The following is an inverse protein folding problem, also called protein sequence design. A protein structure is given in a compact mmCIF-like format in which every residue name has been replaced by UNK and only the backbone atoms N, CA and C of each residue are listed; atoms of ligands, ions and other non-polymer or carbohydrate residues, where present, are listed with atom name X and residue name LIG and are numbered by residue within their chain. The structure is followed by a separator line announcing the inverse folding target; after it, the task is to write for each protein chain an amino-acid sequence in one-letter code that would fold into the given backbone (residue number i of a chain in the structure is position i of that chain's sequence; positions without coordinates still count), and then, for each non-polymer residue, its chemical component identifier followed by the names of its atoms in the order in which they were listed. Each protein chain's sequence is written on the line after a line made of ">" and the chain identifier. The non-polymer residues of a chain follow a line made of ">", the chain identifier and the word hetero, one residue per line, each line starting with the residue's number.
data_IF_037357104929
#
_entry.id   IF_037357104929
#
_cell.length_a   1.000
_cell.length_b   1.000
_cell.length_c   1.000
_cell.angle_alpha   90.00
_cell.angle_beta   90.00
_cell.angle_gamma   90.00
#
_symmetry.space_group_name_H-M   'P 1'
#
loop_
_entity.id
_entity.type
_entity.pdbx_description
1 polymer ?
#
# COMPACT_ATOMS: atom_id res chain seq x y z
N UNK A 1 -51.28 -2.59 -7.85
CA UNK A 1 -50.23 -2.91 -9.25
C UNK A 1 -49.15 -2.79 -8.45
N UNK A 2 -48.16 -3.77 -8.71
CA UNK A 2 -48.43 -4.81 -9.47
C UNK A 2 -47.42 -4.47 -10.89
N UNK A 3 -46.69 -4.26 -11.47
CA UNK A 3 -45.69 -5.37 -11.58
C UNK A 3 -44.19 -4.82 -11.99
N UNK A 4 -42.85 -5.23 -11.13
CA UNK A 4 -41.84 -5.60 -11.39
C UNK A 4 -41.24 -5.38 -12.81
N UNK A 5 -39.94 -4.83 -13.30
CA UNK A 5 -38.80 -5.76 -13.53
C UNK A 5 -37.60 -5.48 -13.18
N UNK A 6 -36.63 -6.33 -12.80
CA UNK A 6 -35.21 -6.44 -12.74
C UNK A 6 -34.93 -6.46 -14.12
N UNK A 7 -33.28 -5.86 -14.22
CA UNK A 7 -32.14 -6.30 -15.12
C UNK A 7 -31.18 -6.16 -14.11
N UNK A 8 -30.74 -7.68 -14.20
CA UNK A 8 -29.14 -8.21 -14.17
C UNK A 8 -28.85 -8.12 -15.32
N UNK A 9 -27.91 -7.57 -15.73
CA UNK A 9 -26.90 -7.87 -16.30
C UNK A 9 -25.65 -7.98 -16.16
N UNK A 10 -25.56 -9.80 -16.16
CA UNK A 10 -24.43 -10.61 -16.25
C UNK A 10 -23.47 -9.80 -17.52
N UNK A 11 -22.24 -9.72 -17.75
CA UNK A 11 -21.44 -9.37 -18.41
C UNK A 11 -19.97 -10.11 -17.76
N UNK A 12 -19.82 -11.46 -18.32
CA UNK A 12 -19.24 -12.61 -18.14
C UNK A 12 -18.09 -12.00 -18.91
N UNK A 13 -16.82 -11.40 -19.15
CA UNK A 13 -15.74 -11.53 -19.70
C UNK A 13 -14.98 -12.61 -19.25
N UNK A 14 -14.60 -13.45 -20.05
CA UNK A 14 -14.06 -14.88 -19.80
C UNK A 14 -12.61 -14.14 -19.64
N UNK A 15 -11.93 -14.14 -18.58
CA UNK A 15 -10.69 -13.86 -18.44
C UNK A 15 -9.74 -15.36 -17.70
N UNK A 16 -9.93 -16.35 -18.28
CA UNK A 16 -9.03 -17.86 -18.31
C UNK A 16 -7.44 -17.42 -17.39
N UNK A 17 -7.43 -17.12 -16.31
CA UNK A 17 -5.92 -17.17 -16.14
C UNK A 17 -6.33 -18.50 -15.45
N UNK A 18 -5.23 -19.67 -16.37
CA UNK A 18 -4.84 -20.71 -15.44
C UNK A 18 -3.62 -20.08 -14.66
N UNK A 19 -4.34 -20.16 -13.37
CA UNK A 19 -3.02 -20.48 -11.92
C UNK A 19 -2.78 -21.47 -12.10
N UNK A 20 -1.38 -21.98 -12.61
CA UNK A 20 -0.78 -23.42 -12.05
C UNK A 20 -0.79 -22.51 -9.97
N UNK A 21 -1.64 -23.74 -9.53
CA UNK A 21 -1.57 -24.06 -8.00
C UNK A 21 -0.07 -24.30 -7.67
N UNK A 22 0.55 -23.24 -7.35
CA UNK A 22 1.97 -23.40 -6.76
C UNK A 22 1.49 -24.23 -5.10
N UNK A 23 0.88 -25.00 -4.79
CA UNK A 23 0.61 -25.49 -3.13
C UNK A 23 2.18 -25.27 -2.39
N UNK A 24 1.95 -24.56 -1.69
CA UNK A 24 3.20 -24.75 -0.89
C UNK A 24 2.74 -25.05 0.51
N UNK A 25 2.61 -26.74 0.27
CA UNK A 25 2.31 -27.50 1.65
C UNK A 25 3.31 -28.20 1.90
N UNK A 26 3.66 -27.58 3.27
CA UNK A 26 4.78 -28.08 3.65
C UNK A 26 4.98 -29.75 4.45
N UNK A 27 5.20 -30.91 3.88
CA UNK A 27 4.94 -31.99 4.73
C UNK A 27 5.44 -32.92 3.55
N UNK A 28 6.58 -33.27 3.99
CA UNK A 28 7.20 -34.75 3.93
C UNK A 28 8.74 -34.57 4.67
N UNK A 29 9.33 -34.80 5.75
CA UNK A 29 10.43 -34.96 6.54
C UNK A 29 11.02 -36.77 5.89
N UNK A 30 11.56 -36.76 4.43
CA UNK A 30 12.06 -37.81 4.26
C UNK A 30 13.51 -37.45 3.98
N UNK A 31 14.01 -38.23 4.70
CA UNK A 31 15.63 -38.31 4.48
C UNK A 31 16.79 -38.11 3.02
N UNK A 32 17.08 -37.30 3.05
CA UNK A 32 17.71 -36.48 2.06
C UNK A 32 19.51 -36.63 2.31
N UNK A 33 20.08 -37.44 1.67
CA UNK A 33 21.42 -37.81 1.61
C UNK A 33 22.12 -36.39 1.68
N UNK A 34 22.93 -35.86 2.05
CA UNK A 34 23.62 -34.13 2.41
C UNK A 34 24.55 -34.40 1.06
N UNK A 35 24.06 -33.79 -0.03
CA UNK A 35 24.59 -33.03 -1.54
C UNK A 35 25.61 -32.43 -0.67
N UNK A 36 27.29 -32.69 -1.75
CA UNK A 36 28.60 -32.00 -0.94
C UNK A 36 28.37 -30.35 -1.06
N UNK A 37 28.48 -29.65 -0.34
CA UNK A 37 28.40 -28.12 0.33
C UNK A 37 28.91 -27.16 -0.64
N UNK A 38 29.91 -27.52 -0.98
CA UNK A 38 31.14 -26.38 -1.78
C UNK A 38 30.88 -25.87 -2.96
N UNK A 39 30.11 -26.95 -3.84
CA UNK A 39 30.35 -26.23 -5.39
C UNK A 39 28.93 -25.53 -5.92
N UNK A 40 27.64 -25.71 -4.82
CA UNK A 40 26.73 -24.96 -5.19
C UNK A 40 26.38 -23.00 -4.56
N UNK A 41 27.25 -23.20 -3.86
CA UNK A 41 27.06 -21.93 -3.05
C UNK A 41 27.35 -20.92 -3.45
N UNK A 42 28.14 -20.84 -5.06
CA UNK A 42 28.34 -19.55 -5.70
C UNK A 42 27.34 -19.44 -6.81
N UNK A 43 26.55 -19.67 -6.48
CA UNK A 43 25.12 -19.93 -8.01
C UNK A 43 23.65 -18.97 -7.67
N UNK A 44 23.67 -18.98 -6.08
CA UNK A 44 23.14 -17.91 -5.53
C UNK A 44 23.10 -16.80 -5.84
N UNK A 45 22.45 -16.00 -7.20
CA UNK A 45 22.75 -14.99 -7.62
C UNK A 45 21.48 -14.22 -6.47
N UNK A 46 22.14 -13.00 -6.03
CA UNK A 46 21.23 -12.21 -5.48
C UNK A 46 19.84 -11.70 -5.76
N UNK A 47 19.12 -12.74 -4.91
CA UNK A 47 17.78 -12.66 -5.63
C UNK A 47 17.25 -11.19 -5.44
N UNK A 48 17.11 -10.13 -6.81
CA UNK A 48 16.77 -8.82 -6.73
C UNK A 48 15.52 -8.73 -6.04
N UNK A 49 15.62 -7.95 -4.68
CA UNK A 49 14.20 -7.83 -3.96
C UNK A 49 13.70 -7.16 -5.32
N UNK A 50 12.19 -7.56 -5.01
CA UNK A 50 11.03 -6.84 -5.61
C UNK A 50 10.69 -5.38 -5.41
N UNK A 51 10.78 -4.50 -6.43
CA UNK A 51 10.79 -3.11 -6.45
C UNK A 51 9.77 -2.30 -5.68
N UNK A 52 8.68 -3.18 -5.96
CA UNK A 52 7.32 -2.61 -4.67
C UNK A 52 6.72 -4.10 -4.13
N UNK A 53 6.17 -3.89 -3.59
CA UNK A 53 5.42 -5.36 -2.96
C UNK A 53 3.56 -4.50 -2.39
N UNK A 54 2.46 -5.30 -2.85
CA UNK A 54 1.01 -4.56 -2.64
C UNK A 54 -0.06 -6.07 -2.11
N UNK A 55 -0.98 -5.55 -1.58
CA UNK A 55 -1.74 -6.44 -0.99
C UNK A 55 -2.64 -6.63 -2.12
N UNK A 56 -3.01 -8.14 -2.86
CA UNK A 56 -3.66 -8.38 -3.85
C UNK A 56 -4.78 -9.39 -3.06
N UNK A 57 -5.02 -9.85 -1.91
CA UNK A 57 -5.84 -10.91 -1.39
C UNK A 57 -7.08 -9.82 -0.30
N UNK A 58 -8.09 -9.85 -0.40
CA UNK A 58 -9.34 -8.86 0.01
C UNK A 58 -9.68 -9.78 1.60
N UNK A 59 -9.08 -10.25 2.02
CA UNK A 59 -9.34 -10.90 3.20
C UNK A 59 -8.35 -10.39 4.25
N UNK A 60 -7.07 -10.75 3.64
CA UNK A 60 -5.57 -9.91 3.95
C UNK A 60 -5.79 -8.92 4.33
N UNK A 61 -5.94 -7.51 3.56
CA UNK A 61 -6.36 -6.24 2.94
C UNK A 61 -7.19 -5.88 4.31
N UNK A 62 -8.23 -6.82 4.72
CA UNK A 62 -9.45 -6.51 5.59
C UNK A 62 -8.98 -6.71 6.60
N UNK A 63 -8.35 -7.31 7.56
CA UNK A 63 -7.20 -7.86 8.41
C UNK A 63 -6.88 -6.97 9.05
N UNK A 64 -5.57 -6.52 7.71
CA UNK A 64 -5.03 -5.36 7.82
C UNK A 64 -5.20 -4.14 8.65
N UNK A 65 -6.89 -3.78 8.01
CA UNK A 65 -7.39 -2.47 7.85
C UNK A 65 -8.10 -2.73 9.38
N UNK A 66 -8.53 -3.76 9.83
CA UNK A 66 -9.10 -3.84 11.66
C UNK A 66 -7.96 -3.75 11.87
N UNK A 67 -7.23 -4.29 12.42
CA UNK A 67 -5.70 -4.00 13.25
C UNK A 67 -5.82 -2.93 13.48
N UNK A 68 -5.34 -2.22 12.26
CA UNK A 68 -4.93 -0.50 12.13
C UNK A 68 -6.26 0.36 12.45
N UNK A 69 -7.05 -0.24 12.09
CA UNK A 69 -8.26 0.70 12.73
C UNK A 69 -9.22 0.90 14.42
N UNK A 70 -8.55 0.16 14.89
CA UNK A 70 -8.51 -0.74 16.02
C UNK A 70 -7.42 0.08 17.05
N UNK A 71 -5.83 -0.13 16.43
CA UNK A 71 -5.27 1.03 16.98
C UNK A 71 -5.41 2.35 16.51
N UNK A 72 -5.37 2.29 15.63
CA UNK A 72 -6.23 4.24 15.60
C UNK A 72 -6.93 4.72 16.47
N UNK A 73 -8.02 4.15 16.60
CA UNK A 73 -9.09 4.35 17.23
C UNK A 73 -8.86 4.44 18.78
N UNK A 74 -8.29 3.25 19.38
CA UNK A 74 -7.47 3.17 20.94
C UNK A 74 -6.44 4.11 21.42
N UNK A 75 -5.79 4.72 19.84
CA UNK A 75 -4.71 5.44 20.44
C UNK A 75 -5.21 7.34 20.17
N UNK A 76 -5.91 7.23 19.47
CA UNK A 76 -5.90 8.63 19.07
C UNK A 76 -7.86 9.24 19.37
N UNK A 77 -8.37 8.28 19.39
CA UNK A 77 -10.16 8.47 19.30
C UNK A 77 -10.57 8.77 18.18
N UNK A 78 -11.43 10.06 18.25
CA UNK A 78 -11.81 10.92 17.44
C UNK A 78 -11.09 12.20 16.88
N UNK A 79 -9.95 12.08 17.01
CA UNK A 79 -8.86 13.07 16.76
C UNK A 79 -8.69 12.89 15.21
N UNK A 80 -8.96 14.19 14.57
CA UNK A 80 -8.34 14.09 13.24
C UNK A 80 -7.40 13.91 12.55
N UNK A 81 -6.65 12.61 12.41
CA UNK A 81 -5.44 12.18 11.96
C UNK A 81 -5.47 11.67 9.92
N UNK A 82 -3.97 12.25 9.39
CA UNK A 82 -3.97 12.24 8.59
C UNK A 82 -2.96 10.59 7.80
N UNK A 83 -3.39 9.56 7.24
CA UNK A 83 -2.58 8.57 7.32
C UNK A 83 -1.71 8.72 5.60
N UNK A 84 -0.55 8.03 5.76
CA UNK A 84 0.37 7.97 5.23
C UNK A 84 0.06 6.68 4.22
N UNK A 85 0.00 6.34 3.37
CA UNK A 85 0.43 5.07 2.59
C UNK A 85 1.08 4.58 1.35
N UNK A 86 2.20 4.10 1.63
CA UNK A 86 3.16 3.98 0.32
C UNK A 86 2.78 2.94 -0.39
N UNK A 87 2.77 3.19 -1.60
CA UNK A 87 2.53 2.16 -2.75
C UNK A 87 1.18 1.13 -2.84
N UNK A 88 -0.07 1.95 -2.32
CA UNK A 88 -1.32 0.95 -1.93
C UNK A 88 -1.37 -0.13 -3.03
N UNK A 89 -0.97 0.38 -4.50
CA UNK A 89 -1.40 -0.52 -5.32
C UNK A 89 -3.04 -0.59 -6.03
N UNK A 90 -3.30 -2.19 -6.14
CA UNK A 90 -5.04 -2.22 -6.34
C UNK A 90 -5.92 -1.40 -5.02
N UNK A 91 -5.40 -0.84 -4.27
CA UNK A 91 -6.02 0.11 -3.14
C UNK A 91 -6.78 -0.90 -2.18
N UNK A 92 -6.90 -1.78 -1.77
CA UNK A 92 -7.44 -2.80 -1.20
C UNK A 92 -7.63 -2.39 0.11
N UNK A 93 -6.36 -1.91 0.93
CA UNK A 93 -6.24 -1.45 2.54
C UNK A 93 -6.67 -0.03 2.59
N UNK A 94 -6.22 0.80 1.53
CA UNK A 94 -7.07 2.27 1.07
C UNK A 94 -8.71 1.97 1.39
N UNK A 95 -8.92 1.08 0.67
CA UNK A 95 -10.79 1.34 0.52
C UNK A 95 -11.08 0.65 1.48
N UNK A 96 -10.71 0.01 2.23
CA UNK A 96 -11.14 -0.39 3.46
C UNK A 96 -10.96 0.45 4.46
N UNK A 97 -9.42 1.27 4.66
CA UNK A 97 -9.87 1.82 5.61
C UNK A 97 -10.48 2.89 5.68
N UNK A 98 -10.98 3.62 4.19
CA UNK A 98 -11.77 5.03 4.24
C UNK A 98 -13.06 4.54 4.26
N UNK A 99 -13.50 3.40 4.07
CA UNK A 99 -14.83 2.67 4.75
C UNK A 99 -14.90 2.84 6.03
N UNK A 100 -13.74 2.30 6.78
CA UNK A 100 -14.32 2.09 8.22
C UNK A 100 -14.10 3.37 9.09
N UNK A 101 -13.27 4.30 8.96
CA UNK A 101 -12.82 5.59 9.76
C UNK A 101 -13.11 7.04 8.68
N UNK A 102 -13.24 7.63 9.45
CA UNK A 102 -13.29 9.32 9.30
C UNK A 102 -11.74 9.66 9.07
N UNK A 103 -11.13 9.09 8.67
CA UNK A 103 -9.25 10.04 8.76
C UNK A 103 -9.37 10.05 6.98
N UNK A 104 -8.28 11.42 6.73
CA UNK A 104 -7.98 11.36 5.88
C UNK A 104 -6.79 10.47 5.77
N UNK A 105 -6.54 10.00 3.65
CA UNK A 105 -5.56 9.38 3.54
C UNK A 105 -4.96 10.06 2.23
N UNK A 106 -3.40 10.48 2.00
CA UNK A 106 -2.35 10.34 1.78
C UNK A 106 -2.14 9.13 0.77
N UNK A 107 -2.13 9.11 0.02
CA UNK A 107 -1.29 7.89 -0.55
C UNK A 107 -0.27 8.42 -1.70
N UNK A 108 1.40 7.50 -1.66
CA UNK A 108 2.22 7.41 -2.64
C UNK A 108 2.45 6.17 -3.57
N UNK A 109 2.27 6.19 -5.03
CA UNK A 109 2.51 5.30 -5.87
C UNK A 109 3.17 5.91 -6.58
N UNK A 110 4.47 4.65 -6.25
CA UNK A 110 5.63 4.77 -7.52
C UNK A 110 5.19 4.43 -8.88
N UNK A 111 4.39 3.33 -9.06
CA UNK A 111 3.66 2.64 -10.08
C UNK A 111 2.31 3.30 -10.44
N UNK A 112 2.36 4.63 -10.44
CA UNK A 112 0.98 5.65 -10.80
C UNK A 112 0.48 5.48 -11.85
N UNK A 113 1.46 5.18 -13.10
CA UNK A 113 0.39 4.65 -13.96
C UNK A 113 -0.08 3.56 -14.46
N UNK A 114 0.21 2.67 -13.82
CA UNK A 114 -0.04 1.41 -13.76
C UNK A 114 -1.47 0.96 -12.68
N UNK A 115 -1.50 2.04 -11.94
CA UNK A 115 -2.41 1.80 -10.58
C UNK A 115 -3.48 3.20 -10.93
N UNK A 116 -3.20 3.82 -11.97
CA UNK A 116 -4.32 5.17 -11.80
C UNK A 116 -5.63 4.68 -11.86
N UNK A 117 -6.02 3.67 -12.41
CA UNK A 117 -7.66 3.16 -12.45
C UNK A 117 -8.19 2.79 -11.38
N UNK A 118 -7.19 2.29 -10.49
CA UNK A 118 -7.97 1.53 -9.17
C UNK A 118 -7.72 3.08 -8.07
N UNK A 119 -6.60 3.75 -7.92
CA UNK A 119 -6.99 5.28 -7.76
C UNK A 119 -7.83 6.26 -7.63
N UNK A 120 -8.21 6.33 -8.92
CA UNK A 120 -9.00 7.05 -9.65
C UNK A 120 -10.47 6.73 -9.49
N UNK A 121 -10.37 4.94 -9.24
CA UNK A 121 -12.00 4.58 -8.71
C UNK A 121 -12.39 5.07 -7.41
N UNK A 122 -11.43 4.77 -5.99
CA UNK A 122 -11.28 5.10 -4.59
C UNK A 122 -11.47 6.64 -4.98
N UNK A 123 -10.54 7.65 -5.63
CA UNK A 123 -10.80 9.07 -5.80
C UNK A 123 -12.63 9.57 -5.76
N UNK A 124 -12.82 8.59 -6.96
CA UNK A 124 -14.59 9.25 -7.11
C UNK A 124 -15.39 8.59 -5.90
N UNK A 125 -14.80 7.38 -5.59
CA UNK A 125 -16.10 7.48 -4.00
C UNK A 125 -16.06 8.01 -2.79
N UNK A 126 -14.73 8.56 -2.40
CA UNK A 126 -14.29 9.24 -1.29
C UNK A 126 -13.87 10.47 -1.10
N UNK A 127 -13.42 11.14 -2.73
CA UNK A 127 -13.24 12.86 -2.72
C UNK A 127 -11.93 13.06 -1.99
N UNK A 128 -12.08 14.11 -1.37
CA UNK A 128 -11.21 14.85 -0.83
C UNK A 128 -10.43 13.88 0.75
N UNK A 129 -11.29 12.98 0.75
CA UNK A 129 -10.94 12.14 1.85
C UNK A 129 -9.76 11.25 1.41
N UNK A 130 -8.99 11.50 -0.01
CA UNK A 130 -7.89 10.64 -0.24
C UNK A 130 -7.22 11.48 -1.40
N UNK A 131 -5.86 12.17 -0.85
CA UNK A 131 -4.74 12.67 -1.59
C UNK A 131 -4.09 11.95 -2.39
N UNK A 132 -4.12 11.95 -3.79
CA UNK A 132 -3.12 10.86 -4.84
C UNK A 132 -1.58 11.53 -4.90
N UNK A 133 -0.68 10.88 -4.84
CA UNK A 133 0.62 11.51 -5.29
C UNK A 133 1.27 10.55 -5.88
N UNK A 134 1.65 10.91 -7.26
CA UNK A 134 3.19 10.14 -7.75
C UNK A 134 3.98 10.32 -7.56
N UNK A 135 4.49 8.65 -6.94
CA UNK A 135 6.29 9.21 -6.38
C UNK A 135 6.50 7.90 -5.94
N UNK A 136 7.79 7.91 -5.46
CA UNK A 136 8.56 6.95 -4.29
C UNK A 136 8.73 7.47 -2.98
N UNK A 137 7.55 7.07 -1.73
CA UNK A 137 7.60 7.76 -0.49
C UNK A 137 9.05 6.56 0.14
N UNK A 138 9.59 5.73 -0.26
CA UNK A 138 10.51 4.59 0.08
C UNK A 138 11.80 5.89 -0.07
N UNK A 139 11.66 6.65 -0.97
CA UNK A 139 12.96 6.63 -1.17
C UNK A 139 13.42 8.41 -0.89
N UNK A 140 12.89 8.47 0.19
CA UNK A 140 12.57 9.85 1.17
C UNK A 140 14.28 10.34 1.73
N UNK A 141 14.06 9.77 1.86
CA UNK A 141 15.99 9.23 2.86
C UNK A 141 16.72 9.69 1.43
N UNK A 142 16.89 9.68 0.26
CA UNK A 142 17.68 9.93 -0.82
C UNK A 142 17.37 11.37 -1.44
N UNK A 143 16.17 11.61 -1.17
CA UNK A 143 15.85 13.11 -1.02
C UNK A 143 16.82 13.73 -0.02
N UNK A 144 16.83 13.74 1.32
CA UNK A 144 17.16 14.41 2.62
C UNK A 144 18.68 14.23 2.16
N UNK A 145 19.40 13.23 1.85
CA UNK A 145 20.61 12.68 1.58
C UNK A 145 21.00 14.09 0.13
N UNK A 146 20.54 13.83 -1.10
CA UNK A 146 20.87 14.89 -1.85
C UNK A 146 20.42 16.09 -0.94
N UNK A 147 19.26 17.16 -0.69
CA UNK A 147 19.23 17.96 -0.29
C UNK A 147 20.68 18.78 0.65
N UNK A 148 21.22 17.58 1.56
CA UNK A 148 21.80 18.37 2.34
C UNK A 148 23.43 18.67 1.40
N UNK A 149 23.33 17.83 0.71
CA UNK A 149 24.79 17.66 -0.11
C UNK A 149 24.79 19.09 -1.34
N UNK A 150 23.72 19.51 -1.59
CA UNK A 150 23.32 20.74 -2.21
C UNK A 150 22.67 21.97 -1.93
N UNK A 151 22.23 21.35 -0.83
CA UNK A 151 21.11 22.29 -0.13
C UNK A 151 19.74 22.56 -1.12
N UNK A 152 19.45 21.40 -1.39
CA UNK A 152 18.27 20.97 -2.33
C UNK A 152 16.75 21.37 -1.20
N UNK A 153 15.97 21.11 -1.88
CA UNK A 153 14.49 21.21 -1.39
C UNK A 153 13.47 19.92 -1.78
N UNK A 154 13.93 18.68 -2.31
CA UNK A 154 13.06 18.07 -2.63
C UNK A 154 12.21 17.08 -2.01
N UNK A 155 12.83 17.00 -0.27
CA UNK A 155 11.89 16.36 0.33
C UNK A 155 10.82 17.29 0.55
N UNK A 156 10.74 18.61 0.90
CA UNK A 156 10.12 19.62 0.85
C UNK A 156 9.09 19.65 0.20
N UNK A 157 9.59 19.35 -1.27
CA UNK A 157 8.46 19.71 -2.45
C UNK A 157 7.50 18.25 -2.04
N UNK A 158 8.26 17.35 -2.08
CA UNK A 158 7.54 15.70 -2.35
C UNK A 158 7.03 15.73 -1.00
N UNK A 159 6.98 16.41 0.03
CA UNK A 159 5.70 16.51 1.48
C UNK A 159 4.78 17.42 1.36
N UNK A 160 4.96 18.24 0.38
CA UNK A 160 4.45 19.34 0.45
C UNK A 160 2.60 19.31 -0.39
N UNK A 161 3.05 18.54 -1.50
CA UNK A 161 1.21 17.72 -1.67
C UNK A 161 0.50 17.13 -1.01
N UNK A 162 0.96 16.68 0.48
CA UNK A 162 0.11 16.14 1.37
C UNK A 162 -0.57 17.50 1.91
N UNK A 163 -0.18 18.88 2.17
CA UNK A 163 -0.44 19.89 2.85
C UNK A 163 0.30 19.78 4.07
N UNK A 164 1.47 18.70 4.31
CA UNK A 164 2.07 18.17 5.68
C UNK A 164 2.57 20.03 5.76
N UNK A 165 2.16 20.88 7.26
CA UNK A 165 3.42 21.73 7.48
C UNK A 165 4.65 21.64 8.11
N UNK A 166 5.72 21.87 7.39
CA UNK A 166 6.85 21.97 7.93
C UNK A 166 6.89 22.75 9.84
N UNK A 167 7.30 21.59 10.79
CA UNK A 167 7.28 22.28 11.65
C UNK A 167 8.91 22.00 12.57
N UNK A 168 9.38 22.63 13.46
CA UNK A 168 10.38 22.45 13.87
C UNK A 168 10.39 20.86 14.58
N UNK A 169 11.57 20.46 15.02
CA UNK A 169 11.40 19.40 15.79
C UNK A 169 10.85 19.24 17.45
N UNK A 170 11.03 20.50 17.91
CA UNK A 170 10.32 20.59 19.01
C UNK A 170 9.54 21.04 19.40
N UNK A 171 8.34 21.24 17.97
CA UNK A 171 6.98 21.06 18.45
C UNK A 171 6.04 20.44 18.06
N UNK A 172 5.53 19.49 18.99
CA UNK A 172 4.66 18.44 19.11
C UNK A 172 3.47 18.73 17.67
N UNK A 173 3.30 17.70 17.10
CA UNK A 173 2.90 17.70 15.64
C UNK A 173 1.76 17.15 15.29
N UNK A 174 0.62 17.43 14.50
CA UNK A 174 -0.58 16.69 13.59
C UNK A 174 0.29 15.75 13.44
N UNK A 175 -0.35 14.16 13.73
CA UNK A 175 -0.07 12.90 13.94
C UNK A 175 0.11 11.80 12.83
N UNK A 176 0.95 11.89 12.30
CA UNK A 176 1.02 11.20 10.65
C UNK A 176 1.34 9.41 10.91
N UNK A 177 0.52 8.40 10.60
CA UNK A 177 0.67 6.63 10.92
C UNK A 177 1.31 6.43 9.40
N UNK A 178 1.93 6.12 9.37
CA UNK A 178 2.90 5.44 8.29
C UNK A 178 3.06 4.12 8.22
N UNK A 179 2.26 2.94 7.10
CA UNK A 179 2.46 2.07 7.07
C UNK A 179 3.22 1.40 5.77
N UNK A 180 3.77 0.29 5.77
CA UNK A 180 4.61 -0.21 4.56
C UNK A 180 4.25 -1.77 4.56
N UNK A 181 3.41 -2.38 3.22
CA UNK A 181 3.83 -3.98 2.84
C UNK A 181 5.04 -4.15 2.16
#
# INVERSE_FOLDING_TARGET
>A
MILKNNVWMLSRSFFKWTWRKRRYCSSTANSLKEPNVNETLSSFKKFKYPESMFVSCNYVAKDISDTISVHLTKKYGNKQIEIIEANPGPCLITQNLLNKTNYNICVYESSYNVFKKFLMAVHSIHGDRIKINPGNFLLLWKFGYQDRLDRGDRVSKFLSSAGIPQQPWNQESMLYYYFRF
#
